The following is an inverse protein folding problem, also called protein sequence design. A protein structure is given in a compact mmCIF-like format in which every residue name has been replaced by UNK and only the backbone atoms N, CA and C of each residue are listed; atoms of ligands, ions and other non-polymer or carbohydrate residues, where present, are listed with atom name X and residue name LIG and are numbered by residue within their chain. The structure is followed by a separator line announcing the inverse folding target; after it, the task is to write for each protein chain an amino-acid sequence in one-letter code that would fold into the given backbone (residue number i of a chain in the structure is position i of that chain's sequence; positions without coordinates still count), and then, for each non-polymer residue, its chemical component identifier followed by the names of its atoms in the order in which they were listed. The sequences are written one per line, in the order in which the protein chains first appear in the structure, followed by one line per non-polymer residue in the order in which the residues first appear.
data_IF_221251694481
#
_entry.id   IF_221251694481
#
_cell.length_a   1.000
_cell.length_b   1.000
_cell.length_c   1.000
_cell.angle_alpha   90.00
_cell.angle_beta   90.00
_cell.angle_gamma   90.00
#
_symmetry.space_group_name_H-M   'P 1'
#
loop_
_entity.id
_entity.type
_entity.pdbx_description
1 polymer ?
#
# COMPACT_ATOMS: atom_id res chain seq x y z
N UNK A 1 57.29 20.57 11.90
CA UNK A 1 56.48 19.90 11.46
C UNK A 1 55.07 19.50 11.93
N UNK A 2 54.63 19.64 10.35
CA UNK A 2 53.06 20.30 10.27
C UNK A 2 52.19 18.73 9.86
N UNK A 3 52.00 18.25 11.01
CA UNK A 3 51.09 17.06 10.02
C UNK A 3 49.72 17.49 9.43
N UNK A 4 49.12 17.09 8.17
CA UNK A 4 47.60 17.36 8.20
C UNK A 4 47.15 16.76 8.38
N UNK A 5 45.78 17.16 8.68
CA UNK A 5 44.59 17.04 9.28
C UNK A 5 43.87 16.43 8.28
N UNK A 6 43.25 15.30 7.71
CA UNK A 6 42.78 14.51 6.83
C UNK A 6 41.23 14.50 7.10
N UNK A 7 40.26 15.87 6.63
CA UNK A 7 39.20 15.94 6.93
C UNK A 7 38.66 15.14 6.54
N UNK A 8 37.67 13.71 6.42
CA UNK A 8 37.07 12.81 5.76
C UNK A 8 36.16 13.21 6.12
N UNK A 9 34.82 13.57 4.79
CA UNK A 9 34.20 13.69 4.55
C UNK A 9 33.18 12.29 4.58
N UNK A 10 32.16 12.09 5.62
CA UNK A 10 31.27 11.30 6.00
C UNK A 10 29.87 11.54 4.36
N UNK A 11 29.78 10.56 3.87
CA UNK A 11 28.86 10.62 3.25
C UNK A 11 27.59 9.75 3.83
N UNK A 12 26.77 10.79 4.00
CA UNK A 12 25.25 10.09 4.41
C UNK A 12 24.06 9.68 3.42
N UNK A 13 24.17 8.51 3.10
CA UNK A 13 23.15 7.83 2.04
C UNK A 13 21.89 7.96 2.82
N UNK A 14 20.84 8.58 2.94
CA UNK A 14 19.67 8.22 3.43
C UNK A 14 18.86 7.28 2.44
N UNK A 15 18.32 6.06 2.76
CA UNK A 15 17.31 5.38 2.46
C UNK A 15 16.02 5.82 2.72
N UNK A 16 15.67 6.39 1.53
CA UNK A 16 14.26 7.25 1.86
C UNK A 16 13.20 5.63 1.09
N UNK A 17 12.76 4.93 2.14
CA UNK A 17 11.94 3.71 1.35
C UNK A 17 10.31 4.85 1.02
N UNK A 18 10.48 4.83 -0.21
CA UNK A 18 8.59 4.94 -0.45
C UNK A 18 7.72 4.21 -0.23
N UNK A 19 7.05 4.34 0.61
CA UNK A 19 5.86 3.67 1.10
C UNK A 19 5.16 3.62 0.16
N UNK A 20 4.60 2.87 -1.03
CA UNK A 20 3.22 2.54 -1.42
C UNK A 20 2.05 2.08 -1.07
N UNK A 21 1.11 2.86 -1.35
CA UNK A 21 -0.20 2.08 -1.02
C UNK A 21 -0.21 1.14 -1.82
N UNK A 22 0.19 0.07 -2.18
CA UNK A 22 0.22 -1.22 -3.12
C UNK A 22 -0.24 -2.55 -1.78
N UNK A 23 -0.82 -3.36 -2.12
CA UNK A 23 -0.97 -4.52 -2.25
C UNK A 23 0.31 -5.26 -1.63
N UNK A 24 0.07 -6.15 -0.42
CA UNK A 24 1.05 -6.82 0.08
C UNK A 24 1.92 -7.89 -0.89
N UNK A 25 3.23 -7.93 -1.04
CA UNK A 25 4.02 -8.70 -2.10
C UNK A 25 4.00 -9.83 -3.11
N UNK A 26 3.61 -10.71 -1.63
CA UNK A 26 2.59 -12.29 -2.47
C UNK A 26 1.57 -12.02 -2.89
N UNK A 27 0.63 -11.32 -3.17
CA UNK A 27 -0.76 -10.51 -3.29
C UNK A 27 -0.58 -9.67 -4.89
N UNK A 28 0.53 -9.01 -4.72
CA UNK A 28 0.57 -8.40 -5.80
C UNK A 28 1.25 -9.18 -6.95
N UNK A 29 1.79 -9.74 -6.24
CA UNK A 29 3.27 -10.79 -7.18
C UNK A 29 1.80 -12.35 -7.93
N UNK A 30 0.83 -12.36 -7.05
CA UNK A 30 -0.03 -13.11 -7.31
C UNK A 30 -0.94 -12.63 -8.74
N UNK A 31 -1.56 -11.52 -8.25
CA UNK A 31 -2.04 -10.68 -9.64
C UNK A 31 -1.71 -10.68 -10.95
N UNK A 32 0.31 -10.26 -10.58
CA UNK A 32 1.00 -10.36 -11.82
C UNK A 32 0.81 -11.31 -12.57
N UNK A 33 1.07 -12.58 -11.41
CA UNK A 33 1.32 -13.84 -12.48
C UNK A 33 -0.03 -14.39 -13.10
N UNK A 34 -1.29 -14.26 -12.67
CA UNK A 34 -2.84 -14.70 -12.78
C UNK A 34 -3.17 -14.01 -13.50
N UNK A 35 -3.26 -12.92 -13.81
CA UNK A 35 -4.30 -11.33 -14.26
C UNK A 35 -3.22 -10.79 -15.33
N UNK A 36 -1.94 -11.06 -15.12
CA UNK A 36 -0.86 -9.77 -15.90
C UNK A 36 -0.66 -8.17 -15.14
N UNK A 37 0.17 -8.14 -15.56
CA UNK A 37 1.22 -6.69 -14.75
C UNK A 37 0.00 -5.60 -15.22
N UNK A 38 -0.86 -5.43 -15.97
CA UNK A 38 -1.72 -4.12 -16.21
C UNK A 38 -3.13 -4.33 -15.35
N UNK A 39 -3.29 -5.50 -15.14
CA UNK A 39 -4.68 -5.61 -14.17
C UNK A 39 -3.65 -5.24 -12.49
N UNK A 40 -2.33 -6.22 -11.92
CA UNK A 40 -1.79 -5.36 -10.93
C UNK A 40 -1.89 -4.42 -11.16
N UNK A 41 -1.26 -3.03 -11.71
CA UNK A 41 -1.09 -2.27 -11.39
C UNK A 41 -2.14 -1.15 -11.80
N UNK A 42 -3.85 -1.83 -12.37
CA UNK A 42 -4.42 -0.86 -12.54
C UNK A 42 -4.89 -1.04 -11.01
N UNK A 43 -5.20 -2.42 -10.37
CA UNK A 43 -5.67 -2.94 -9.03
C UNK A 43 -4.52 -1.64 -7.89
N UNK A 44 -3.28 -1.62 -7.74
CA UNK A 44 -2.59 -0.91 -7.10
C UNK A 44 -3.01 -0.10 -6.96
N UNK A 45 -2.89 1.05 -7.68
CA UNK A 45 -2.94 2.67 -7.99
C UNK A 45 -1.60 3.11 -7.39
N UNK A 46 -0.42 2.50 -7.84
CA UNK A 46 0.60 2.50 -7.80
C UNK A 46 1.04 4.90 -7.80
N UNK A 47 0.26 5.20 -8.88
CA UNK A 47 0.38 6.46 -9.52
C UNK A 47 -0.30 7.07 -8.04
N UNK A 48 -1.39 6.88 -7.21
CA UNK A 48 -1.66 7.77 -6.36
C UNK A 48 -0.71 7.74 -4.74
N UNK A 49 0.74 6.49 -4.44
CA UNK A 49 1.44 6.91 -3.96
C UNK A 49 0.44 6.08 -2.59
N UNK A 50 0.80 6.16 -0.94
CA UNK A 50 0.27 5.56 -0.03
C UNK A 50 -1.63 5.86 -0.23
N UNK A 51 -2.36 6.34 -1.03
CA UNK A 51 -3.57 6.58 -1.07
C UNK A 51 -4.31 5.50 -1.66
N UNK A 52 -3.62 4.32 -2.84
CA UNK A 52 -4.02 4.06 -4.12
C UNK A 52 -4.63 2.61 -3.65
N UNK A 53 -3.54 1.40 -2.54
CA UNK A 53 -4.36 0.22 -2.18
C UNK A 53 -3.83 0.08 -0.91
N UNK A 54 -4.74 -1.26 -0.26
CA UNK A 54 -4.24 -1.54 0.62
C UNK A 54 -4.93 -3.60 0.80
N UNK A 55 -3.94 -3.95 1.37
CA UNK A 55 -4.42 -5.76 1.77
C UNK A 55 -3.51 -6.96 1.03
N UNK A 56 -3.96 -7.74 1.40
CA UNK A 56 -2.92 -8.98 0.85
C UNK A 56 -2.68 -9.77 1.75
N UNK A 57 -1.53 -10.62 1.16
CA UNK A 57 -0.92 -11.55 2.13
C UNK A 57 0.74 -11.07 1.64
N UNK A 58 1.28 -11.01 2.96
CA UNK A 58 2.76 -11.17 2.73
C UNK A 58 3.43 -12.24 2.30
N UNK A 59 2.94 -12.97 2.43
CA UNK A 59 3.89 -14.59 2.14
C UNK A 59 2.56 -15.90 1.79
N UNK A 60 3.25 -16.81 1.14
CA UNK A 60 1.78 -17.59 0.79
C UNK A 60 1.53 -18.51 1.80
N UNK A 61 2.26 -18.38 3.45
CA UNK A 61 1.94 -18.97 4.56
C UNK A 61 1.30 -18.39 5.04
N UNK A 62 0.74 -17.12 5.04
CA UNK A 62 0.31 -16.35 6.10
C UNK A 62 -1.31 -16.76 6.18
N UNK A 63 -1.67 -17.59 7.26
CA UNK A 63 -3.00 -18.13 7.45
C UNK A 63 -3.95 -17.02 7.25
N UNK A 64 -5.23 -17.12 6.37
CA UNK A 64 -6.65 -16.69 6.09
C UNK A 64 -7.51 -17.36 7.48
N UNK A 65 -7.95 -16.94 8.63
CA UNK A 65 -8.53 -17.27 9.85
C UNK A 65 -10.48 -16.86 9.61
N UNK A 66 -10.40 -15.64 8.74
CA UNK A 66 -11.52 -14.55 8.92
C UNK A 66 -12.20 -15.00 7.18
N UNK A 67 -13.66 -14.65 7.24
CA UNK A 67 -13.89 -14.03 5.97
C UNK A 67 -12.97 -13.44 4.85
N UNK A 68 -12.43 -13.00 4.34
CA UNK A 68 -11.81 -12.02 3.70
C UNK A 68 -13.12 -10.55 3.26
N UNK A 69 -12.51 -9.54 3.71
CA UNK A 69 -13.37 -8.01 3.20
C UNK A 69 -13.18 -7.18 2.85
N UNK A 70 -13.90 -7.19 1.61
CA UNK A 70 -12.89 -6.29 0.35
C UNK A 70 -14.20 -4.62 0.73
N UNK A 71 -13.49 -3.20 0.52
CA UNK A 71 -13.77 -2.27 0.95
C UNK A 71 -13.87 -1.29 -0.22
N UNK A 72 -14.78 -0.91 -0.49
CA UNK A 72 -15.44 0.10 -1.63
C UNK A 72 -15.34 1.35 -1.29
N UNK A 73 -14.67 2.17 -1.79
CA UNK A 73 -14.99 4.17 -1.04
C UNK A 73 -16.07 4.19 -1.88
N UNK A 74 -16.65 5.72 -1.42
CA UNK A 74 -17.51 6.40 -2.16
C UNK A 74 -16.94 6.85 -3.28
N UNK A 75 -18.22 8.10 -3.66
CA UNK A 75 -17.81 9.30 -4.65
C UNK A 75 -16.74 9.75 -4.02
N UNK A 76 -15.62 10.81 -4.90
CA UNK A 76 -14.56 11.44 -3.92
C UNK A 76 -13.93 11.03 -2.88
N UNK A 77 -13.55 9.62 -2.80
CA UNK A 77 -12.78 9.09 -2.02
C UNK A 77 -11.53 8.24 -2.65
N UNK A 78 -11.01 7.39 -1.95
CA UNK A 78 -9.70 6.95 -2.48
C UNK A 78 -10.15 6.01 -1.19
N UNK A 79 -9.51 4.31 -1.55
CA UNK A 79 -9.51 3.20 -0.65
C UNK A 79 -8.56 4.09 0.55
N UNK A 80 -7.83 4.37 0.74
CA UNK A 80 -7.17 4.67 1.86
C UNK A 80 -7.27 5.69 2.58
N UNK A 81 -8.52 6.45 2.24
CA UNK A 81 -9.24 7.60 2.88
C UNK A 81 -10.04 6.64 4.26
N UNK A 82 -11.48 6.88 4.47
CA UNK A 82 -12.22 6.17 5.27
C UNK A 82 -12.50 4.69 5.16
N UNK A 83 -12.19 3.79 4.22
CA UNK A 83 -12.06 2.74 4.14
C UNK A 83 -10.99 1.79 4.57
N UNK A 84 -9.96 2.39 4.77
CA UNK A 84 -8.63 2.19 5.83
C UNK A 84 -9.24 2.28 7.01
N UNK A 85 -9.69 3.04 7.53
CA UNK A 85 -10.17 3.40 8.68
C UNK A 85 -11.45 2.42 9.58
N UNK A 86 -11.93 1.33 8.49
CA UNK A 86 -13.06 0.82 8.67
C UNK A 86 -12.44 -0.42 8.89
N UNK A 87 -11.32 -1.26 7.71
CA UNK A 87 -10.42 -2.02 7.97
C UNK A 87 -9.20 -2.19 9.07
N UNK A 88 -9.28 -0.52 9.67
CA UNK A 88 -7.96 -0.97 10.93
C UNK A 88 -8.77 -1.12 12.35
N UNK A 89 -10.35 -0.86 12.19
CA UNK A 89 -11.31 -1.15 13.23
C UNK A 89 -11.27 -2.85 12.92
N UNK A 90 -11.53 -3.45 11.87
CA UNK A 90 -11.42 -5.15 11.65
C UNK A 90 -10.00 -5.60 12.06
N UNK A 91 -9.14 -4.84 11.61
CA UNK A 91 -7.87 -5.70 12.13
C UNK A 91 -7.80 -5.32 13.66
N UNK A 92 -8.01 -4.20 14.54
CA UNK A 92 -8.03 -4.46 15.59
C UNK A 92 -9.36 -5.31 16.45
N UNK A 93 -9.96 -6.20 15.42
CA UNK A 93 -10.59 -7.19 16.21
C UNK A 93 -10.15 -8.90 15.67
N UNK A 94 -8.91 -8.73 15.46
CA UNK A 94 -8.35 -10.16 14.96
C UNK A 94 -8.37 -10.87 13.60
N UNK A 95 -9.05 -9.38 12.64
CA UNK A 95 -8.28 -9.81 10.97
C UNK A 95 -6.84 -9.09 11.21
N UNK A 96 -6.32 -9.63 10.22
CA UNK A 96 -4.81 -9.48 9.18
C UNK A 96 -5.00 -8.55 8.08
N UNK A 97 -4.20 -7.89 7.51
CA UNK A 97 -4.27 -7.44 6.17
C UNK A 97 -4.28 -8.29 4.95
N UNK A 98 -4.03 -10.09 5.47
CA UNK A 98 -4.20 -10.70 4.56
C UNK A 98 -5.61 -11.19 4.45
N UNK A 99 -6.40 -10.52 4.48
CA UNK A 99 -8.23 -10.81 4.79
C UNK A 99 -8.74 -9.57 4.69
N UNK A 100 -7.98 -8.32 4.34
CA UNK A 100 -8.64 -6.80 4.58
C UNK A 100 -7.97 -6.27 3.09
N UNK A 101 -8.83 -5.52 2.48
CA UNK A 101 -8.61 -5.07 0.97
C UNK A 101 -9.22 -4.46 0.44
N UNK A 102 -8.98 -3.26 -0.13
CA UNK A 102 -9.08 -1.81 -0.62
C UNK A 102 -8.61 -1.54 -1.99
N UNK A 103 -9.31 -1.00 -3.01
CA UNK A 103 -7.98 -0.15 -4.33
C UNK A 103 -9.18 0.98 -4.39
N UNK A 104 -8.49 1.86 -4.89
CA UNK A 104 -9.01 3.42 -5.05
C UNK A 104 -9.53 2.60 -6.82
N UNK A 105 -10.77 2.78 -7.42
CA UNK A 105 -11.42 2.66 -8.77
C UNK A 105 -11.74 4.47 -8.81
N UNK A 106 -11.60 4.27 -10.49
CA UNK A 106 -11.92 5.65 -11.26
C UNK A 106 -10.93 6.34 -10.91
N UNK A 107 -11.26 7.97 -10.39
CA UNK A 107 -9.95 9.03 -10.48
C UNK A 107 -9.98 9.40 -8.95
N UNK A 108 -10.79 8.78 -7.85
CA UNK A 108 -10.93 8.47 -6.43
C UNK A 108 -11.31 9.69 -6.24
N UNK A 109 -10.29 10.99 -5.91
CA UNK A 109 -10.90 12.15 -4.95
C UNK A 109 -10.45 13.06 -5.85
N UNK A 110 -10.21 12.74 -7.15
CA UNK A 110 -9.73 13.33 -8.07
C UNK A 110 -11.30 14.70 -8.58
N UNK A 111 -11.25 15.86 -8.20
CA UNK A 111 -12.21 17.03 -8.92
C UNK A 111 -13.36 17.02 -7.66
N UNK A 112 -12.99 16.56 -6.24
CA UNK A 112 -13.70 16.48 -4.63
C UNK A 112 -13.27 17.94 -4.61
N UNK A 113 -14.54 19.08 -4.20
CA UNK A 113 -14.48 20.34 -3.90
C UNK A 113 -14.06 20.79 -2.71
N UNK A 114 -13.78 19.47 -1.60
CA UNK A 114 -13.36 19.49 -0.24
C UNK A 114 -12.24 19.14 0.53
N UNK A 115 -11.16 19.02 -0.90
CA UNK A 115 -10.03 18.62 -0.24
C UNK A 115 -9.14 19.83 -0.95
#
# INVERSE_FOLDING_TARGET
MRLPVAVGSFLLVVFCKSAYGEFKPDFSQWLAQRFGEDVRNNLERRDLGTWGSFGGRTSPEEPIRNQPVVFVHGVSNRACDKMKQAADFFFNHGYTFAELYGTTYANGDQGNPLQ
#
